data_IF_999610822932
#
_entry.id   IF_999610822932
#
_cell.length_a   1.000
_cell.length_b   1.000
_cell.length_c   1.000
_cell.angle_alpha   90.00
_cell.angle_beta   90.00
_cell.angle_gamma   90.00
#
_symmetry.space_group_name_H-M   'P 1'
#
loop_
_entity.id
_entity.type
_entity.pdbx_description
1 polymer ?
#
# COMPACT_ATOMS: atom_id res chain seq x y z
N UNK A 1 -7.81 20.77 -13.88
CA UNK A 1 -7.44 19.28 -13.81
C UNK A 1 -6.06 18.89 -13.68
N UNK A 2 -6.01 17.62 -12.93
CA UNK A 2 -4.73 17.49 -12.48
C UNK A 2 -4.42 16.04 -13.25
N UNK A 3 -3.06 15.78 -13.39
CA UNK A 3 -2.47 14.70 -14.48
C UNK A 3 -1.24 14.25 -13.04
N UNK A 4 -2.01 12.96 -12.84
CA UNK A 4 -0.48 11.98 -12.20
C UNK A 4 -0.40 10.59 -12.66
N UNK A 5 0.87 10.21 -12.77
CA UNK A 5 1.23 8.97 -12.87
C UNK A 5 1.00 7.67 -11.90
N UNK A 6 0.20 6.91 -12.51
CA UNK A 6 -0.76 5.87 -11.65
C UNK A 6 -0.72 4.65 -11.91
N UNK A 7 0.26 3.99 -11.43
CA UNK A 7 0.23 2.54 -11.64
C UNK A 7 1.54 2.56 -13.20
N UNK A 8 2.22 3.60 -13.62
CA UNK A 8 2.73 3.56 -15.03
C UNK A 8 2.06 4.40 -15.97
N UNK A 9 1.25 4.67 -16.17
CA UNK A 9 -0.06 5.18 -16.51
C UNK A 9 -0.33 6.76 -16.31
N UNK A 10 -0.22 7.26 -16.93
CA UNK A 10 -0.60 9.05 -16.90
C UNK A 10 -2.31 9.04 -17.05
N UNK A 11 -3.09 9.99 -15.75
CA UNK A 11 -4.48 10.07 -15.72
C UNK A 11 -4.47 11.39 -15.13
N UNK A 12 -5.94 11.87 -16.21
CA UNK A 12 -5.82 13.49 -16.10
C UNK A 12 -7.82 13.34 -15.61
N UNK A 13 -7.83 13.92 -14.74
CA UNK A 13 -8.91 14.29 -13.92
C UNK A 13 -9.05 15.38 -13.71
N UNK A 14 -10.51 15.52 -13.09
CA UNK A 14 -10.76 17.15 -12.70
C UNK A 14 -11.11 17.17 -10.69
N UNK A 15 -9.98 17.44 -10.26
CA UNK A 15 -10.41 17.68 -8.51
C UNK A 15 -9.78 18.78 -8.00
N UNK A 16 -10.47 19.28 -6.82
CA UNK A 16 -9.59 20.29 -6.18
C UNK A 16 -8.29 19.70 -5.73
N UNK A 17 -7.43 20.65 -5.51
CA UNK A 17 -5.88 20.31 -5.48
C UNK A 17 -5.36 19.81 -4.00
N UNK A 18 -6.36 20.43 -3.01
CA UNK A 18 -6.37 19.86 -1.60
C UNK A 18 -7.34 18.49 -1.25
N UNK A 19 -7.70 18.21 -2.38
CA UNK A 19 -8.44 17.08 -2.21
C UNK A 19 -7.59 15.65 -1.91
N UNK A 20 -7.81 14.80 -0.67
CA UNK A 20 -6.83 13.70 -0.43
C UNK A 20 -6.93 12.58 -1.50
N UNK A 21 -5.85 12.55 -1.54
CA UNK A 21 -5.48 10.91 -3.11
C UNK A 21 -6.25 9.98 -2.74
N UNK A 22 -6.94 9.64 -1.39
CA UNK A 22 -7.25 8.65 -1.50
C UNK A 22 -8.65 8.74 -2.25
N UNK A 23 -9.46 9.98 -2.02
CA UNK A 23 -10.83 10.05 -2.54
C UNK A 23 -10.91 10.39 -4.23
N UNK A 24 -9.56 10.76 -4.60
CA UNK A 24 -9.47 10.82 -6.32
C UNK A 24 -9.11 9.47 -6.58
N UNK A 25 -8.30 8.27 -5.77
CA UNK A 25 -8.26 7.23 -6.60
C UNK A 25 -9.54 6.34 -6.27
N UNK A 26 -10.51 6.62 -5.80
CA UNK A 26 -11.76 5.62 -4.98
C UNK A 26 -12.86 6.50 -5.68
N UNK A 27 -13.18 7.87 -5.84
CA UNK A 27 -14.19 8.24 -5.95
C UNK A 27 -14.15 9.06 -7.77
N UNK A 28 -13.09 10.14 -8.17
CA UNK A 28 -12.80 10.36 -9.11
C UNK A 28 -12.26 9.08 -10.31
N UNK A 29 -11.52 8.27 -10.21
CA UNK A 29 -11.18 7.34 -10.54
C UNK A 29 -11.69 5.80 -10.77
N UNK A 30 -12.32 5.46 -9.75
CA UNK A 30 -12.74 4.28 -9.51
C UNK A 30 -12.18 3.29 -8.87
N UNK A 31 -10.99 3.51 -8.63
CA UNK A 31 -9.50 2.53 -8.16
C UNK A 31 -9.91 2.14 -6.46
N UNK A 32 -11.04 1.34 -6.24
CA UNK A 32 -11.46 0.74 -4.62
C UNK A 32 -10.67 -0.05 -4.03
N UNK A 33 -9.04 -0.47 -4.71
CA UNK A 33 -8.45 -1.07 -3.72
C UNK A 33 -7.80 -0.76 -2.48
N UNK A 34 -7.57 0.38 -2.80
CA UNK A 34 -7.07 1.40 -1.46
C UNK A 34 -8.08 1.60 -0.83
N UNK A 35 -8.33 1.61 0.49
CA UNK A 35 -9.35 1.57 1.59
C UNK A 35 -9.24 2.99 2.56
N UNK A 36 -10.54 3.34 3.04
CA UNK A 36 -10.61 4.34 4.11
C UNK A 36 -10.67 3.80 4.97
N UNK A 37 -9.70 4.51 6.26
CA UNK A 37 -10.16 3.25 7.49
C UNK A 37 -10.35 4.71 9.01
N UNK A 38 -9.62 5.46 9.14
CA UNK A 38 -9.68 6.63 10.45
C UNK A 38 -9.72 7.75 9.70
N UNK A 39 -9.07 7.80 8.39
CA UNK A 39 -8.88 9.47 7.93
C UNK A 39 -7.59 10.62 8.41
N UNK A 40 -7.11 9.73 9.29
CA UNK A 40 -5.71 10.90 9.98
C UNK A 40 -4.77 9.95 10.04
N UNK A 41 -4.63 9.34 9.08
CA UNK A 41 -3.33 8.66 8.85
C UNK A 41 -2.96 7.33 9.81
N UNK A 42 -3.49 6.91 10.31
CA UNK A 42 -3.10 5.89 11.94
C UNK A 42 -3.21 4.53 11.51
N UNK A 43 -4.56 4.16 10.89
CA UNK A 43 -4.88 2.77 10.51
C UNK A 43 -4.32 2.55 9.52
N UNK A 44 -3.57 3.17 8.94
CA UNK A 44 -2.81 2.36 7.26
C UNK A 44 -3.94 1.64 6.28
N UNK A 45 -4.70 1.54 6.57
CA UNK A 45 -5.86 0.99 5.52
C UNK A 45 -5.91 1.77 4.23
N UNK A 46 -5.06 2.66 3.84
CA UNK A 46 -5.13 3.92 2.97
C UNK A 46 -3.94 4.30 1.69
N UNK A 47 -2.76 3.05 2.46
CA UNK A 47 -1.22 3.00 2.23
C UNK A 47 -1.26 2.52 0.73
N UNK A 48 -0.18 3.57 0.14
CA UNK A 48 0.13 3.88 -1.43
C UNK A 48 1.38 4.19 -1.57
N UNK A 49 1.93 3.53 -2.48
CA UNK A 49 3.49 4.08 -2.87
C UNK A 49 3.58 5.75 -3.29
N UNK A 50 4.10 6.14 -3.25
CA UNK A 50 4.95 7.63 -3.67
C UNK A 50 6.28 7.61 -3.84
N UNK A 51 6.50 7.45 -5.38
CA UNK A 51 7.81 7.12 -5.76
C UNK A 51 8.48 5.71 -4.59
N UNK A 52 7.91 4.81 -4.79
CA UNK A 52 8.16 3.39 -3.97
C UNK A 52 8.25 3.93 -2.43
N UNK A 53 8.00 4.61 -1.81
CA UNK A 53 7.75 5.25 -0.81
C UNK A 53 6.56 4.99 -0.19
N UNK A 54 5.85 4.21 0.96
CA UNK A 54 4.96 3.93 1.71
C UNK A 54 4.30 5.71 2.27
N UNK A 55 3.38 6.04 2.15
CA UNK A 55 2.61 7.08 2.26
C UNK A 55 1.06 6.82 2.74
N UNK A 56 -0.10 7.39 3.63
CA UNK A 56 -0.68 7.48 3.78
C UNK A 56 -1.69 8.43 3.18
N UNK A 57 -2.79 7.73 2.00
CA UNK A 57 -3.30 9.33 0.99
C UNK A 57 -4.83 9.90 1.78
N UNK A 58 -5.38 9.00 2.67
CA UNK A 58 -5.92 10.20 3.16
C UNK A 58 -6.28 11.09 3.98
N UNK A 59 -4.40 11.41 4.05
CA UNK A 59 -4.35 12.96 4.32
C UNK A 59 -3.35 13.47 3.28
N UNK A 60 -3.44 13.40 2.15
CA UNK A 60 -2.11 13.74 1.44
C UNK A 60 -2.93 13.91 0.62
N UNK A 61 -2.74 15.88 -0.13
CA UNK A 61 -3.47 16.08 -0.99
C UNK A 61 -3.12 16.06 -2.36
N UNK A 62 -4.20 15.83 -3.48
CA UNK A 62 -3.68 15.34 -4.87
C UNK A 62 -2.46 16.12 -5.55
N UNK A 63 -2.29 17.28 -5.32
CA UNK A 63 -1.19 18.66 -5.13
C UNK A 63 0.35 17.80 -5.04
N UNK A 64 0.29 17.16 -3.62
CA UNK A 64 1.40 16.74 -3.04
C UNK A 64 2.56 15.91 -4.27
N UNK A 65 1.10 14.94 -5.19
CA UNK A 65 1.25 13.93 -5.72
C UNK A 65 1.86 13.94 -7.45
N UNK A 66 1.58 15.36 -7.65
CA UNK A 66 2.08 15.57 -8.72
C UNK A 66 3.09 15.95 -9.30
N UNK A 67 3.55 14.83 -10.66
CA UNK A 67 4.82 14.87 -10.87
C UNK A 67 5.52 13.88 -10.11
N UNK A 68 5.00 13.02 -9.28
CA UNK A 68 5.04 11.56 -9.13
C UNK A 68 4.88 10.60 -8.98
N UNK A 69 5.87 9.72 -8.99
CA UNK A 69 4.55 8.05 -9.86
C UNK A 69 3.93 7.90 -8.21
N UNK A 70 2.18 7.48 -8.31
CA UNK A 70 1.62 6.73 -7.35
C UNK A 70 1.79 5.24 -7.76
N UNK A 71 1.72 4.33 -6.92
CA UNK A 71 1.61 2.72 -7.09
C UNK A 71 0.22 2.45 -6.31
N UNK A 72 -0.56 1.88 -6.39
CA UNK A 72 -1.39 1.10 -5.65
C UNK A 72 -1.43 0.19 -5.54
N UNK A 73 -2.52 -0.93 -4.88
CA UNK A 73 -2.52 -2.08 -4.92
C UNK A 73 -2.64 -2.80 -6.28
N UNK A 74 -3.51 -2.39 -6.89
CA UNK A 74 -3.64 -2.73 -8.22
C UNK A 74 -2.52 -3.12 -8.80
N UNK A 75 -1.68 -2.41 -8.51
CA UNK A 75 -0.34 -1.84 -9.84
C UNK A 75 0.82 -2.60 -8.94
N UNK A 76 0.93 -2.81 -7.71
CA UNK A 76 2.20 -3.00 -6.73
C UNK A 76 2.23 -4.49 -6.92
N UNK A 77 1.57 -5.76 -7.59
CA UNK A 77 2.02 -6.70 -8.40
C UNK A 77 2.91 -6.13 -9.65
N UNK A 78 3.11 -5.66 -10.33
CA UNK A 78 4.14 -5.43 -11.39
C UNK A 78 5.70 -4.96 -10.53
N UNK A 79 5.53 -4.39 -9.43
CA UNK A 79 7.35 -4.62 -8.61
C UNK A 79 7.75 -5.86 -8.21
N UNK A 80 8.85 -6.37 -8.15
CA UNK A 80 9.43 -7.21 -7.57
C UNK A 80 8.81 -7.86 -6.19
N UNK A 81 9.48 -6.57 -5.46
CA UNK A 81 8.78 -6.86 -3.84
C UNK A 81 7.20 -7.22 -3.24
N UNK A 82 6.48 -6.13 -4.75
CA UNK A 82 4.88 -6.53 -4.43
C UNK A 82 4.29 -7.74 -4.82
N UNK A 83 5.02 -8.10 -5.91
CA UNK A 83 4.47 -9.79 -6.64
C UNK A 83 5.10 -10.62 -5.55
N UNK A 84 6.22 -10.81 -5.09
CA UNK A 84 6.61 -11.71 -3.38
C UNK A 84 5.79 -11.76 -2.25
N UNK A 85 5.37 -10.44 -1.99
CA UNK A 85 4.29 -10.29 -1.15
C UNK A 85 2.81 -10.42 -1.25
N UNK A 86 2.35 -10.52 -2.66
CA UNK A 86 1.40 -10.62 -2.93
C UNK A 86 0.86 -12.32 -2.56
N UNK A 87 1.90 -13.19 -3.55
CA UNK A 87 2.46 -14.37 -3.38
C UNK A 87 2.11 -15.33 -1.89
N UNK A 88 3.53 -14.86 -1.74
CA UNK A 88 3.58 -15.20 0.03
C UNK A 88 1.97 -15.04 0.76
N UNK A 89 1.09 -13.79 0.60
CA UNK A 89 -0.22 -13.64 1.26
C UNK A 89 -0.90 -14.85 0.71
N UNK A 90 -1.02 -15.35 -0.54
CA UNK A 90 -1.98 -16.28 -1.21
C UNK A 90 -1.73 -17.87 -0.52
N UNK A 91 -0.19 -17.80 -0.16
CA UNK A 91 0.47 -18.84 -0.07
C UNK A 91 -0.07 -19.38 1.31
N UNK A 92 -0.12 -18.39 2.48
CA UNK A 92 -0.57 -18.61 3.68
C UNK A 92 -2.03 -18.57 4.19
N UNK A 93 -2.45 -17.99 3.18
CA UNK A 93 -3.99 -17.40 3.21
C UNK A 93 -4.21 -16.48 4.49
N UNK A 94 -3.11 -15.52 4.36
CA UNK A 94 -3.25 -14.49 5.26
C UNK A 94 -4.54 -13.88 5.39
N UNK A 95 -5.44 -13.38 4.78
CA UNK A 95 -6.82 -12.47 4.94
C UNK A 95 -7.71 -13.20 5.37
N UNK A 96 -8.40 -12.42 6.45
CA UNK A 96 -9.90 -12.24 6.95
C UNK A 96 -10.91 -11.95 6.00
N UNK A 97 -11.23 -10.64 6.97
CA UNK A 97 -12.23 -10.04 6.19
C UNK A 97 -11.89 -9.15 4.83
N UNK A 98 -10.61 -9.03 4.75
CA UNK A 98 -9.61 -8.69 3.71
C UNK A 98 -9.42 -6.80 3.71
N UNK A 99 -10.27 -6.30 4.75
CA UNK A 99 -10.75 -4.43 4.50
C UNK A 99 -8.88 -3.62 4.90
N UNK A 100 -8.31 -4.53 5.53
CA UNK A 100 -7.20 -3.73 6.13
C UNK A 100 -6.03 -4.27 4.93
N UNK A 101 -6.10 -5.44 4.01
CA UNK A 101 -5.03 -6.34 3.32
C UNK A 101 -4.60 -5.49 2.39
N UNK A 102 -5.23 -4.35 1.79
CA UNK A 102 -4.78 -3.52 0.89
C UNK A 102 -3.12 -2.75 1.36
N UNK A 103 -3.74 -2.21 2.24
CA UNK A 103 -2.63 -0.90 3.38
C UNK A 103 -1.37 -2.12 3.82
N UNK A 104 -1.75 -3.18 4.37
CA UNK A 104 -0.70 -4.28 4.77
C UNK A 104 0.18 -4.60 3.35
N UNK A 105 -0.16 -5.01 2.32
CA UNK A 105 0.44 -5.51 1.20
C UNK A 105 0.92 -4.40 1.04
N UNK A 106 0.96 -2.79 0.82
CA UNK A 106 1.74 -2.23 0.47
C UNK A 106 2.52 -2.04 1.20
N UNK A 107 2.82 -1.56 2.66
CA UNK A 107 3.66 -1.54 3.61
C UNK A 107 5.00 -2.46 3.77
N UNK A 108 4.57 -4.01 3.61
CA UNK A 108 5.78 -4.85 3.31
C UNK A 108 6.09 -5.09 2.16
N UNK A 109 4.99 -4.35 0.96
CA UNK A 109 6.00 -4.28 -0.58
C UNK A 109 7.25 -3.51 -0.14
N UNK A 110 6.86 -1.89 0.14
CA UNK A 110 7.74 -1.19 0.69
C UNK A 110 9.05 -1.27 1.83
N UNK A 111 8.76 -2.04 2.42
CA UNK A 111 9.56 -2.17 3.45
C UNK A 111 10.51 -3.43 2.45
N UNK A 112 9.89 -4.57 2.14
CA UNK A 112 11.14 -5.25 1.56
C UNK A 112 11.83 -4.50 0.13
N UNK A 113 11.23 -3.35 -0.61
CA UNK A 113 11.44 -3.24 -1.30
C UNK A 113 12.93 -2.20 -1.25
N UNK A 114 12.94 -1.65 0.54
CA UNK A 114 14.03 -0.93 1.01
C UNK A 114 14.88 -2.23 1.57
N UNK A 115 14.35 -3.04 2.31
CA UNK A 115 15.64 -3.92 3.61
C UNK A 115 14.75 -5.40 2.84
N UNK A 116 15.68 -5.94 1.81
CA UNK A 116 15.33 -7.50 1.24
C UNK A 116 15.11 -8.54 2.23
N UNK A 117 15.96 -8.59 3.54
CA UNK A 117 16.36 -9.13 4.45
C UNK A 117 15.38 -8.68 6.11
N UNK A 118 14.77 -8.48 6.20
CA UNK A 118 14.47 -7.56 7.53
C UNK A 118 14.00 -9.04 8.98
N UNK A 119 14.56 -8.39 9.88
CA UNK A 119 14.47 -9.27 10.49
C UNK A 119 13.35 -8.94 11.81
N UNK A 120 12.67 -9.66 12.54
CA UNK A 120 11.06 -9.93 13.57
C UNK A 120 10.80 -7.78 13.69
N UNK A 121 12.30 -7.44 13.73
CA UNK A 121 11.94 -6.15 14.56
C UNK A 121 11.29 -4.91 13.76
N UNK A 122 12.43 -5.25 12.39
CA UNK A 122 12.43 -4.46 11.35
C UNK A 122 10.70 -4.53 10.84
N UNK A 123 10.13 -5.67 10.96
CA UNK A 123 8.81 -6.19 10.43
C UNK A 123 7.94 -5.24 11.65
N UNK A 124 8.34 -6.18 12.53
CA UNK A 124 7.37 -4.72 13.62
C UNK A 124 7.31 -3.29 13.61
N UNK A 125 8.48 -2.98 13.30
CA UNK A 125 8.50 -1.53 13.14
C UNK A 125 7.57 -0.89 12.25
N UNK A 126 7.77 -1.58 10.58
CA UNK A 126 7.52 -1.01 9.71
C UNK A 126 6.22 -1.57 9.49
N UNK A 127 5.41 -2.20 10.21
CA UNK A 127 3.85 -2.89 10.53
C UNK A 127 3.39 -1.82 11.49
N UNK A 128 3.62 -1.49 12.42
CA UNK A 128 3.20 -0.80 13.61
C UNK A 128 2.09 0.08 13.27
N UNK A 129 2.14 0.80 12.06
CA UNK A 129 1.12 1.99 11.69
C UNK A 129 -0.22 0.66 10.72
N UNK A 130 -0.11 -0.47 10.26
CA UNK A 130 -1.11 -0.85 9.79
C UNK A 130 -2.14 -1.70 10.96
N UNK A 131 -3.12 -1.56 11.17
CA UNK A 131 -3.99 -1.75 12.27
C UNK A 131 -5.29 -2.97 11.28
N UNK A 132 -4.86 -4.11 12.16
CA UNK A 132 -6.09 -5.17 11.65
C UNK A 132 -6.70 -5.43 13.02
N UNK A 133 -7.95 -5.49 12.51
CA UNK A 133 -9.44 -5.97 13.37
C UNK A 133 -9.58 -7.20 13.83
N UNK A 134 -9.14 -7.77 12.74
CA UNK A 134 -8.84 -9.46 12.85
C UNK A 134 -8.04 -10.09 13.54
N UNK A 135 -7.07 -9.13 13.66
CA UNK A 135 -5.58 -10.05 13.94
C UNK A 135 -4.81 -11.22 13.44
N UNK A 136 -4.63 -10.66 12.18
CA UNK A 136 -4.01 -11.50 11.57
C UNK A 136 -2.21 -11.38 11.32
N UNK A 137 -1.90 -10.64 12.26
CA UNK A 137 -0.89 -10.15 12.66
C UNK A 137 0.44 -11.12 12.50
N UNK A 138 0.41 -12.14 12.64
CA UNK A 138 1.47 -13.46 12.92
C UNK A 138 1.58 -13.79 11.57
N UNK A 139 0.26 -14.09 11.02
CA UNK A 139 0.18 -14.48 9.57
C UNK A 139 0.79 -13.57 9.16
N UNK A 140 0.44 -12.20 8.56
CA UNK A 140 1.21 -11.02 8.47
C UNK A 140 2.65 -11.01 7.80
N UNK A 141 3.26 -11.23 9.32
CA UNK A 141 4.91 -11.18 9.68
C UNK A 141 5.60 -12.63 9.04
N UNK A 142 4.45 -13.48 9.31
CA UNK A 142 4.49 -14.94 8.42
C UNK A 142 5.31 -14.66 7.16
N UNK A 143 4.17 -13.93 6.56
CA UNK A 143 4.34 -13.97 5.01
C UNK A 143 5.10 -13.15 4.41
N UNK A 144 5.45 -12.23 5.66
CA UNK A 144 6.97 -11.09 5.04
C UNK A 144 8.12 -11.65 5.05
N UNK A 145 8.13 -12.45 6.15
CA UNK A 145 9.54 -13.34 6.22
C UNK A 145 9.54 -14.30 5.16
N UNK A 146 8.23 -14.84 4.61
CA UNK A 146 8.35 -15.82 3.37
C UNK A 146 8.60 -14.98 1.97
N UNK A 147 7.67 -13.98 1.75
CA UNK A 147 8.54 -13.47 0.26
C UNK A 147 9.75 -13.00 0.51
N UNK A 148 10.61 -12.77 1.91
CA UNK A 148 11.72 -12.39 2.10
C UNK A 148 12.55 -13.39 1.62
N UNK A 149 12.23 -14.60 2.17
CA UNK A 149 13.05 -16.33 1.71
C UNK A 149 13.36 -16.35 0.19
N UNK A 150 12.25 -15.52 -1.11
CA UNK A 150 12.61 -16.07 -2.16
C UNK A 150 13.04 -15.40 -2.28
N UNK A 151 14.19 -15.96 -2.93
CA UNK A 151 15.41 -15.38 -3.84
C UNK A 151 14.86 -14.82 -5.47
N UNK A 152 15.24 -14.36 -6.26
CA UNK A 152 14.97 -13.40 -7.73
C UNK A 152 14.93 -14.62 -8.60
#
# INVERSE_FOLDING_TARGET
MATLKINGEQKTFDAPDDMPLLWVLRDVLGMTGTKFGCGIAQCGACTVHLDGMSVRSCVLPVSAAQGRAVTTVEGVGATSAGAKVQKAWLDLEVIQCGYCQSGQIMSAAALLAAMPKPDDSDIDAAMAGNICRCGTYLRIRAAIKRAASEQS
#
